data_IF_222111955709
#
_entry.id   IF_222111955709
#
_cell.length_a   1.000
_cell.length_b   1.000
_cell.length_c   1.000
_cell.angle_alpha   90.00
_cell.angle_beta   90.00
_cell.angle_gamma   90.00
#
_symmetry.space_group_name_H-M   'P 1'
#
loop_
_entity.id
_entity.type
_entity.pdbx_description
1 polymer ?
#
# COMPACT_ATOMS: atom_id res chain seq x y z
N UNK A 1 -10.31 -1.29 -11.00
CA UNK A 1 -9.21 -1.44 -11.64
C UNK A 1 -8.35 -2.25 -10.68
N UNK A 2 -8.77 -1.90 -9.52
CA UNK A 2 -8.04 -3.35 -8.06
C UNK A 2 -8.27 -4.29 -8.27
N UNK A 3 -9.00 -4.93 -9.66
CA UNK A 3 -9.39 -6.30 -9.65
C UNK A 3 -8.02 -6.76 -10.72
N UNK A 4 -7.31 -5.95 -11.64
CA UNK A 4 -5.88 -6.33 -12.34
C UNK A 4 -4.75 -6.83 -11.65
N UNK A 5 -4.54 -6.02 -10.43
CA UNK A 5 -3.66 -5.82 -9.63
C UNK A 5 -3.94 -7.38 -8.73
N UNK A 6 -4.95 -7.86 -8.12
CA UNK A 6 -4.85 -8.75 -7.85
C UNK A 6 -5.14 -10.03 -8.27
N UNK A 7 -5.68 -9.87 -9.60
CA UNK A 7 -5.04 -11.31 -10.38
C UNK A 7 -3.66 -11.25 -10.76
N UNK A 8 -2.46 -10.52 -10.52
CA UNK A 8 -1.84 -10.48 -10.78
C UNK A 8 -0.99 -11.05 -9.96
N UNK A 9 -1.00 -10.91 -8.29
CA UNK A 9 -0.87 -10.94 -7.07
C UNK A 9 -1.02 -12.94 -6.96
N UNK A 10 -2.15 -12.87 -7.67
CA UNK A 10 -3.36 -14.22 -7.42
C UNK A 10 -2.14 -15.32 -7.97
N UNK A 11 -1.75 -15.02 -9.23
CA UNK A 11 -0.83 -15.64 -10.38
C UNK A 11 0.74 -15.50 -9.87
N UNK A 12 0.88 -15.43 -9.05
CA UNK A 12 2.19 -14.91 -8.17
C UNK A 12 2.82 -13.86 -8.87
N UNK A 13 2.60 -13.30 -10.24
CA UNK A 13 3.12 -12.21 -11.07
C UNK A 13 3.27 -10.93 -10.11
N UNK A 14 4.49 -10.84 -9.52
CA UNK A 14 4.52 -10.03 -8.40
C UNK A 14 4.82 -8.39 -8.53
N UNK A 15 6.25 -8.43 -10.01
CA UNK A 15 6.28 -7.64 -10.40
C UNK A 15 5.82 -7.02 -11.57
N UNK A 16 4.76 -7.51 -12.15
CA UNK A 16 3.81 -6.91 -13.01
C UNK A 16 2.82 -6.23 -12.27
N UNK A 17 2.08 -7.04 -10.77
CA UNK A 17 1.33 -5.97 -9.98
C UNK A 17 1.83 -4.99 -9.20
N UNK A 18 2.98 -5.14 -9.04
CA UNK A 18 3.84 -3.44 -8.08
C UNK A 18 3.82 -2.56 -9.87
N UNK A 19 4.37 -3.11 -11.04
CA UNK A 19 4.14 -2.11 -12.20
C UNK A 19 2.83 -1.27 -12.32
N UNK A 20 2.20 -2.27 -12.69
CA UNK A 20 0.40 -2.11 -12.78
C UNK A 20 0.22 -1.09 -11.38
N UNK A 21 0.54 -1.60 -9.84
CA UNK A 21 -0.07 -0.55 -9.09
C UNK A 21 0.69 1.17 -8.73
N UNK A 22 2.10 1.46 -9.51
CA UNK A 22 2.62 1.54 -9.43
C UNK A 22 2.51 3.09 -10.58
N UNK A 23 2.24 2.41 -11.80
CA UNK A 23 1.65 3.20 -12.64
C UNK A 23 0.15 3.90 -12.49
N UNK A 24 -0.90 3.14 -11.43
CA UNK A 24 -2.22 3.73 -11.21
C UNK A 24 -1.77 4.69 -9.95
N UNK A 25 -1.45 4.64 -9.43
CA UNK A 25 -0.45 5.41 -7.99
C UNK A 25 0.24 6.48 -8.35
N UNK A 26 0.86 6.55 -9.54
CA UNK A 26 1.05 8.27 -10.46
C UNK A 26 0.16 8.86 -11.57
N UNK A 27 -1.09 7.98 -11.55
CA UNK A 27 -1.97 8.96 -12.64
C UNK A 27 -3.37 8.99 -11.58
N UNK A 28 -3.83 8.73 -10.28
CA UNK A 28 -5.26 8.91 -9.43
C UNK A 28 -4.19 8.41 -8.49
N UNK A 29 -3.75 9.13 -7.27
CA UNK A 29 -3.54 9.08 -5.90
C UNK A 29 -4.35 8.80 -4.92
N UNK A 30 -4.99 7.20 -5.41
CA UNK A 30 -6.18 6.93 -4.15
C UNK A 30 -5.52 6.39 -3.14
N UNK A 31 -6.06 6.61 -2.14
CA UNK A 31 -5.67 5.85 -0.77
C UNK A 31 -5.71 4.60 -0.81
N UNK A 32 -6.54 3.98 -0.87
CA UNK A 32 -6.79 2.38 -0.99
C UNK A 32 -5.62 1.87 -1.81
N UNK A 33 -4.76 2.23 -3.06
CA UNK A 33 -4.45 1.36 -4.14
C UNK A 33 -3.20 1.35 -3.61
N UNK A 34 -2.79 3.08 -2.99
CA UNK A 34 -1.20 3.02 -2.26
C UNK A 34 -1.29 1.90 -1.15
N UNK A 35 -2.01 1.82 -0.31
CA UNK A 35 -2.61 0.81 1.13
C UNK A 35 -1.98 -0.80 0.38
N UNK A 36 -2.74 -0.99 -0.95
CA UNK A 36 -2.19 -2.09 -1.61
C UNK A 36 -1.35 -2.37 -1.92
N UNK A 37 -0.34 -1.48 -2.52
CA UNK A 37 0.63 -1.89 -2.79
C UNK A 37 1.88 -1.46 -1.60
N UNK A 38 1.77 -0.72 -0.79
CA UNK A 38 2.78 -0.85 0.48
C UNK A 38 2.43 -2.36 1.25
N UNK A 39 1.06 -3.04 1.16
CA UNK A 39 0.92 -4.16 1.83
C UNK A 39 1.74 -5.54 0.80
N UNK A 40 1.61 -4.94 -0.41
CA UNK A 40 2.27 -5.67 -1.23
C UNK A 40 3.64 -6.41 -0.96
N UNK A 41 4.18 -5.06 -1.22
CA UNK A 41 5.96 -4.92 -1.11
C UNK A 41 6.01 -5.43 0.32
N UNK A 42 5.70 -5.03 1.85
CA UNK A 42 6.20 -5.45 2.75
C UNK A 42 5.96 -6.96 2.88
N UNK A 43 5.19 -7.86 1.98
CA UNK A 43 5.29 -8.93 2.08
C UNK A 43 6.30 -9.86 1.02
N UNK A 44 7.07 -9.14 0.04
CA UNK A 44 8.26 -9.15 -0.70
C UNK A 44 9.34 -8.61 -0.18
N UNK A 45 9.43 -8.34 1.59
CA UNK A 45 10.25 -7.79 1.85
C UNK A 45 10.84 -6.52 1.68
N UNK A 46 9.95 -6.00 0.68
CA UNK A 46 10.77 -4.51 0.20
C UNK A 46 10.36 -3.29 1.44
N UNK A 47 10.82 -3.29 2.79
CA UNK A 47 10.56 -2.55 4.08
C UNK A 47 11.04 -1.15 3.32
N UNK A 48 11.83 -0.66 2.45
CA UNK A 48 12.48 0.68 2.68
C UNK A 48 11.40 1.45 1.34
N UNK A 49 10.65 0.97 0.35
CA UNK A 49 9.96 1.02 -0.42
C UNK A 49 8.36 1.45 0.50
N UNK A 50 8.26 0.18 0.98
CA UNK A 50 6.63 0.38 1.71
C UNK A 50 6.56 1.59 2.59
N UNK A 51 7.90 2.02 3.39
CA UNK A 51 7.83 2.65 4.31
C UNK A 51 7.66 4.37 3.80
N UNK A 52 8.61 4.36 2.51
CA UNK A 52 8.33 5.57 1.71
C UNK A 52 6.88 6.19 1.61
N UNK A 53 6.09 4.76 0.74
CA UNK A 53 4.56 4.46 0.15
C UNK A 53 3.55 5.73 1.38
N UNK A 54 3.67 4.71 1.97
CA UNK A 54 3.07 4.88 3.96
C UNK A 54 3.45 6.45 4.60
N UNK A 55 4.90 6.82 4.13
CA UNK A 55 5.02 7.99 4.67
C UNK A 55 4.34 9.22 3.72
N UNK A 56 4.38 9.48 2.18
CA UNK A 56 3.80 9.99 1.54
C UNK A 56 2.39 10.11 2.06
N UNK A 57 1.58 8.39 2.03
CA UNK A 57 0.30 8.77 2.24
C UNK A 57 -0.53 10.00 3.50
N UNK A 58 0.39 8.86 4.92
CA UNK A 58 0.30 9.72 5.78
C UNK A 58 0.55 11.33 5.90
N UNK A 59 1.51 11.71 4.97
CA UNK A 59 1.67 13.57 4.83
C UNK A 59 0.63 14.37 4.46
N UNK A 60 0.37 13.50 3.19
CA UNK A 60 -0.83 13.85 2.34
C UNK A 60 -2.20 14.04 3.18
N UNK A 61 -2.42 13.68 3.77
CA UNK A 61 -3.46 13.12 4.43
C UNK A 61 -4.18 14.42 5.60
N UNK A 62 -5.24 15.76 4.84
CA UNK A 62 -6.08 16.70 5.55
C UNK A 62 -6.85 15.50 6.53
N UNK A 63 -7.33 15.37 8.17
CA UNK A 63 -7.77 15.18 8.54
C UNK A 63 -9.68 15.07 8.21
N UNK A 64 -9.54 13.82 7.05
CA UNK A 64 -11.42 13.57 6.68
C UNK A 64 -11.90 12.71 7.85
N UNK A 65 -12.97 12.82 8.43
CA UNK A 65 -13.10 11.76 9.52
C UNK A 65 -14.49 10.93 8.99
N UNK A 66 -14.29 10.50 7.41
CA UNK A 66 -14.76 9.50 7.08
C UNK A 66 -14.05 8.24 7.56
N UNK A 67 -15.57 6.99 7.84
CA UNK A 67 -15.02 5.90 8.36
C UNK A 67 -13.80 5.12 6.91
N UNK A 68 -14.37 5.54 5.59
CA UNK A 68 -13.50 4.22 4.80
C UNK A 68 -11.97 5.15 5.18
N UNK A 69 -11.50 6.34 5.97
CA UNK A 69 -10.24 7.21 5.43
C UNK A 69 -9.66 6.47 7.05
N UNK A 70 -10.35 6.48 8.14
CA UNK A 70 -10.40 6.12 9.24
C UNK A 70 -9.76 4.76 9.40
N UNK A 71 -10.34 3.49 8.35
CA UNK A 71 -10.14 2.28 7.93
C UNK A 71 -8.91 2.23 7.52
N UNK A 72 -8.58 3.08 6.39
CA UNK A 72 -6.89 3.53 5.69
C UNK A 72 -5.81 3.70 6.29
N UNK A 73 -6.20 4.58 7.25
CA UNK A 73 -5.04 4.81 8.38
C UNK A 73 -4.62 3.52 9.22
N UNK A 74 -5.48 3.09 9.62
CA UNK A 74 -5.59 1.60 10.75
C UNK A 74 -4.83 0.94 10.06
N UNK A 75 -5.15 0.33 8.58
CA UNK A 75 -3.94 -0.57 8.02
C UNK A 75 -2.52 0.25 7.75
N UNK A 76 -2.61 1.46 7.41
CA UNK A 76 -1.38 1.78 7.17
C UNK A 76 -0.58 1.70 8.38
N UNK A 77 -1.32 1.76 9.54
CA UNK A 77 -0.40 1.68 11.06
C UNK A 77 -0.15 -0.17 11.73
N UNK A 78 -0.84 -0.92 11.12
CA UNK A 78 -1.00 -2.60 11.08
C UNK A 78 0.51 -2.79 10.50
N UNK A 79 0.66 -2.40 9.04
CA UNK A 79 1.52 -2.86 7.79
C UNK A 79 2.71 -1.98 8.56
N UNK A 80 2.75 -0.77 9.02
CA UNK A 80 4.15 0.00 9.90
C UNK A 80 4.52 -1.37 11.31
N UNK A 81 3.86 -1.72 12.01
CA UNK A 81 3.72 -2.19 13.17
C UNK A 81 4.04 -4.06 12.74
N UNK A 82 3.75 -4.41 11.75
CA UNK A 82 4.24 -5.88 11.09
C UNK A 82 5.34 -5.53 10.99
N UNK A 83 5.90 -4.62 9.72
CA UNK A 83 7.74 -4.77 9.30
C UNK A 83 8.70 -4.18 10.55
N UNK A 84 7.73 -3.60 11.77
CA UNK A 84 8.88 -3.69 12.63
C UNK A 84 9.29 -5.27 13.52
N UNK A 85 8.01 -5.63 13.52
CA UNK A 85 8.08 -6.82 14.12
C UNK A 85 8.70 -8.06 13.66
N UNK A 86 8.59 -8.07 12.30
CA UNK A 86 9.57 -8.79 11.55
C UNK A 86 10.85 -8.33 11.30
N UNK A 87 11.70 -7.62 12.06
CA UNK A 87 13.01 -7.50 12.67
C UNK A 87 13.91 -7.67 13.97
N UNK A 88 13.12 -8.68 14.39
CA UNK A 88 13.02 -9.53 15.52
C UNK A 88 13.49 -10.61 15.15
#
# INVERSE_FOLDING_TARGET
MKKIGEAYIKTHAYTKAIKYYEAIVKAEPQSELRINLADLLNKLNQKDQTQRILDELLKEEVPNTNFQHAQQITKAYEIFANMFEQNK
#
